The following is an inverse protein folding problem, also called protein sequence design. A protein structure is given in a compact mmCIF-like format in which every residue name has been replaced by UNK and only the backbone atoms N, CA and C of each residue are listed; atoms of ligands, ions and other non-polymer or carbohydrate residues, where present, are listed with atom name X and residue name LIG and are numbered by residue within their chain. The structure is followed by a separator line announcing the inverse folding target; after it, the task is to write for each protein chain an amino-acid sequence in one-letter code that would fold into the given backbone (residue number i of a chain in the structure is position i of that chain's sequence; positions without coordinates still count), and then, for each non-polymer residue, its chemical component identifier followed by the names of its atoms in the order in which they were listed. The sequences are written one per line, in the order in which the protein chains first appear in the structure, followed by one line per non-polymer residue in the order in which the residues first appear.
data_IF_664016680331
#
_entry.id   IF_664016680331
#
_cell.length_a   1.000
_cell.length_b   1.000
_cell.length_c   1.000
_cell.angle_alpha   90.00
_cell.angle_beta   90.00
_cell.angle_gamma   90.00
#
_symmetry.space_group_name_H-M   'P 1'
#
loop_
_entity.id
_entity.type
_entity.pdbx_description
1 polymer ?
#
# COMPACT_ATOMS: atom_id res chain seq x y z
N UNK A 1 40.80 -11.45 -76.18
CA UNK A 1 40.61 -12.07 -74.87
C UNK A 1 40.39 -11.03 -74.10
N UNK A 2 39.56 -11.64 -73.03
CA UNK A 2 38.40 -10.99 -72.35
C UNK A 2 38.85 -9.62 -71.19
N UNK A 3 38.01 -8.63 -71.58
CA UNK A 3 38.16 -7.61 -70.59
C UNK A 3 37.66 -7.93 -69.02
N UNK A 4 38.48 -7.97 -68.23
CA UNK A 4 38.58 -7.91 -66.77
C UNK A 4 37.44 -6.76 -66.33
N UNK A 5 36.43 -7.01 -65.46
CA UNK A 5 36.05 -5.66 -64.62
C UNK A 5 34.82 -6.36 -63.95
N UNK A 6 34.95 -6.84 -62.97
CA UNK A 6 33.40 -7.37 -62.42
C UNK A 6 32.57 -5.75 -61.84
N UNK A 7 31.64 -5.90 -62.17
CA UNK A 7 30.23 -4.55 -61.68
C UNK A 7 30.54 -4.71 -59.94
N UNK A 8 31.18 -3.64 -59.80
CA UNK A 8 31.30 -3.76 -58.28
C UNK A 8 29.86 -2.65 -58.11
N UNK A 9 29.03 -2.93 -57.71
CA UNK A 9 27.35 -2.50 -57.58
C UNK A 9 27.72 -1.35 -56.24
N UNK A 10 27.51 -0.52 -57.16
CA UNK A 10 27.67 0.94 -56.44
C UNK A 10 26.40 0.87 -56.03
N UNK A 11 26.71 0.78 -54.09
CA UNK A 11 25.83 1.25 -52.93
C UNK A 11 25.44 2.63 -53.01
N UNK A 12 23.94 3.06 -53.47
CA UNK A 12 24.12 4.69 -53.40
C UNK A 12 24.65 5.17 -51.83
N UNK A 13 24.79 6.36 -52.19
CA UNK A 13 25.88 7.28 -50.89
C UNK A 13 24.79 8.04 -49.98
N UNK A 14 23.63 8.30 -50.78
CA UNK A 14 22.60 8.85 -50.24
C UNK A 14 21.54 8.53 -49.25
N UNK A 15 21.73 7.10 -48.84
CA UNK A 15 20.68 6.27 -47.87
C UNK A 15 20.40 6.50 -46.31
N UNK A 16 21.83 7.34 -45.75
CA UNK A 16 22.08 7.49 -44.82
C UNK A 16 22.40 8.49 -44.40
N UNK A 17 21.38 9.73 -43.46
CA UNK A 17 21.50 9.72 -42.27
C UNK A 17 19.89 10.09 -41.87
N UNK A 18 18.73 10.10 -42.27
CA UNK A 18 17.20 10.13 -42.14
C UNK A 18 17.14 9.17 -41.16
N UNK A 19 17.14 7.65 -41.76
CA UNK A 19 17.13 6.54 -41.41
C UNK A 19 17.78 6.41 -39.45
N UNK A 20 18.68 6.93 -39.23
CA UNK A 20 19.19 6.78 -37.94
C UNK A 20 18.67 8.08 -36.93
N UNK A 21 18.47 9.03 -37.67
CA UNK A 21 17.61 10.13 -36.33
C UNK A 21 16.50 9.14 -36.61
N UNK A 22 15.71 8.91 -36.94
CA UNK A 22 14.59 8.19 -36.83
C UNK A 22 14.38 6.91 -35.97
N UNK A 23 15.22 6.16 -36.55
CA UNK A 23 15.60 4.61 -35.12
C UNK A 23 16.36 5.45 -33.99
N UNK A 24 16.65 6.66 -33.70
CA UNK A 24 17.41 7.22 -32.56
C UNK A 24 15.98 7.56 -31.93
N UNK A 25 15.39 8.57 -32.33
CA UNK A 25 13.92 8.81 -31.69
C UNK A 25 13.19 7.77 -31.49
N UNK A 26 12.98 6.43 -32.37
CA UNK A 26 11.91 5.90 -31.67
C UNK A 26 12.79 4.82 -30.37
N UNK A 27 13.91 4.15 -30.19
CA UNK A 27 14.68 3.73 -29.81
C UNK A 27 14.71 4.86 -27.65
N UNK A 28 14.63 6.09 -28.01
CA UNK A 28 14.45 7.08 -27.01
C UNK A 28 13.05 6.75 -26.62
N UNK A 29 12.23 6.85 -27.69
CA UNK A 29 10.54 6.45 -26.47
C UNK A 29 10.59 5.39 -26.27
N UNK A 30 11.36 4.36 -26.74
CA UNK A 30 11.02 3.21 -26.26
C UNK A 30 12.08 2.96 -24.91
N UNK A 31 13.12 3.56 -24.75
CA UNK A 31 14.06 3.58 -22.99
C UNK A 31 12.94 4.25 -22.06
N UNK A 32 12.15 5.52 -22.78
CA UNK A 32 11.26 6.21 -22.13
C UNK A 32 10.04 5.80 -21.43
N UNK A 33 9.41 4.92 -21.97
CA UNK A 33 8.33 4.21 -21.76
C UNK A 33 8.73 2.49 -21.08
N UNK A 34 9.60 2.16 -21.57
CA UNK A 34 10.31 1.08 -20.61
C UNK A 34 10.63 1.61 -19.43
N UNK A 35 11.41 2.56 -19.25
CA UNK A 35 11.51 3.19 -17.46
C UNK A 35 10.49 3.56 -16.56
N UNK A 36 9.47 4.20 -17.72
CA UNK A 36 8.02 5.22 -16.75
C UNK A 36 7.20 3.23 -16.10
N UNK A 37 7.22 2.71 -17.23
CA UNK A 37 6.75 1.27 -16.59
C UNK A 37 7.61 0.45 -15.63
N UNK A 38 8.75 0.95 -15.73
CA UNK A 38 9.31 0.36 -14.47
C UNK A 38 9.30 1.02 -13.56
N UNK A 39 9.19 2.60 -13.00
CA UNK A 39 8.83 3.10 -12.01
C UNK A 39 7.38 2.82 -11.61
N UNK A 40 6.62 3.28 -12.56
CA UNK A 40 5.01 2.81 -12.36
C UNK A 40 5.25 1.29 -11.60
N UNK A 41 6.12 -0.02 -11.90
CA UNK A 41 5.53 -1.00 -10.93
C UNK A 41 6.09 -0.86 -9.93
N UNK A 42 7.15 -0.43 -9.69
CA UNK A 42 7.92 -0.11 -8.68
C UNK A 42 7.35 0.52 -7.67
N UNK A 43 7.15 1.87 -7.66
CA UNK A 43 6.11 2.18 -6.63
C UNK A 43 4.45 1.14 -6.49
N UNK A 44 4.22 0.79 -7.60
CA UNK A 44 2.66 -0.24 -7.08
C UNK A 44 3.38 -1.22 -6.01
N UNK A 45 4.17 -1.65 -6.47
CA UNK A 45 4.82 -2.58 -5.60
C UNK A 45 4.83 -2.35 -4.26
N UNK A 46 6.06 -0.86 -4.35
CA UNK A 46 5.64 -0.48 -2.73
C UNK A 46 4.57 0.17 -1.83
N UNK A 47 3.59 0.17 -2.86
CA UNK A 47 2.26 0.60 -2.21
C UNK A 47 1.63 -0.85 -1.66
N UNK A 48 1.09 -1.87 -2.39
CA UNK A 48 0.91 -3.00 -2.00
C UNK A 48 1.68 -3.51 -0.72
N UNK A 49 3.14 -3.24 -0.90
CA UNK A 49 4.06 -3.78 0.41
C UNK A 49 3.67 -2.52 2.06
N UNK A 50 3.38 -1.82 1.54
CA UNK A 50 2.82 -0.93 2.58
C UNK A 50 1.71 -1.19 2.94
N UNK A 51 0.63 -1.36 2.04
CA UNK A 51 -0.35 -1.87 2.41
C UNK A 51 -0.72 -3.33 3.43
N UNK A 52 0.24 -4.01 2.87
CA UNK A 52 -0.09 -5.62 3.85
C UNK A 52 0.71 -5.16 4.97
N UNK A 53 1.50 -4.20 5.13
CA UNK A 53 2.13 -4.17 6.42
C UNK A 53 0.87 -3.32 7.09
N UNK A 54 0.12 -2.32 6.72
CA UNK A 54 -0.93 -1.94 7.53
C UNK A 54 -1.91 -2.82 7.56
N UNK A 55 -2.20 -3.48 6.70
CA UNK A 55 -3.20 -4.96 7.56
C UNK A 55 -2.58 -5.98 8.36
N UNK A 56 -1.22 -5.82 8.29
CA UNK A 56 -0.85 -7.01 9.72
C UNK A 56 -0.67 -6.23 10.58
N UNK A 57 -0.56 -4.67 10.85
CA UNK A 57 -0.92 -3.80 12.07
C UNK A 57 -1.90 -3.96 12.77
N UNK A 58 -3.22 -3.91 11.86
CA UNK A 58 -4.72 -3.65 12.12
C UNK A 58 -5.06 -4.95 13.01
N UNK A 59 -4.31 -6.10 12.27
CA UNK A 59 -4.94 -7.56 12.75
C UNK A 59 -4.61 -7.30 13.83
N UNK A 60 -2.81 -7.63 14.52
CA UNK A 60 -2.25 -7.28 15.63
C UNK A 60 -3.25 -6.39 16.44
N UNK A 61 -3.73 -5.55 16.23
CA UNK A 61 -4.05 -4.23 17.02
C UNK A 61 -5.75 -4.73 17.28
N UNK A 62 -6.29 -5.32 16.53
CA UNK A 62 -8.12 -5.84 16.45
C UNK A 62 -7.70 -7.05 17.82
N UNK A 63 -6.72 -8.07 16.95
CA UNK A 63 -6.72 -9.49 17.97
C UNK A 63 -6.12 -8.17 19.66
N UNK A 64 -5.37 -7.68 19.51
CA UNK A 64 -4.89 -7.28 21.09
C UNK A 64 -6.27 -6.47 21.88
N UNK A 65 -6.96 -6.07 21.03
CA UNK A 65 -7.96 -4.76 21.89
C UNK A 65 -9.02 -6.17 22.09
N UNK A 66 -9.20 -7.15 21.28
CA UNK A 66 -10.50 -8.38 21.49
C UNK A 66 -9.86 -8.73 22.80
N UNK A 67 -9.01 -9.26 22.93
CA UNK A 67 -8.51 -10.11 24.06
C UNK A 67 -7.83 -9.23 25.48
N UNK A 68 -7.83 -8.05 25.32
CA UNK A 68 -8.03 -7.08 26.03
C UNK A 68 -9.21 -7.06 26.80
N UNK A 69 -10.47 -6.78 25.91
CA UNK A 69 -11.86 -6.75 25.87
C UNK A 69 -12.26 -8.38 26.59
N UNK A 70 -11.78 -9.32 26.43
CA UNK A 70 -11.90 -10.74 26.56
C UNK A 70 -11.52 -11.04 28.08
N UNK A 71 -10.63 -10.67 28.54
CA UNK A 71 -9.97 -10.95 29.61
C UNK A 71 -10.56 -10.45 30.98
N UNK A 72 -11.00 -11.07 32.19
CA UNK A 72 -11.81 -10.77 33.30
C UNK A 72 -10.66 -10.85 34.82
N UNK A 73 -11.09 -10.12 34.95
CA UNK A 73 -9.82 -9.33 36.29
C UNK A 73 -8.26 -9.59 35.87
N UNK A 74 -7.76 -8.83 35.71
CA UNK A 74 -5.59 -8.65 35.47
C UNK A 74 -6.16 -6.84 34.98
N UNK A 75 -6.03 -5.34 35.88
CA UNK A 75 -5.94 -4.53 35.96
C UNK A 75 -4.98 -4.29 36.11
N UNK A 76 -3.94 -4.40 35.84
CA UNK A 76 -1.85 -4.44 35.74
C UNK A 76 -1.94 -4.71 34.11
N UNK A 77 -2.35 -6.20 34.19
CA UNK A 77 -1.77 -6.23 32.56
C UNK A 77 -2.78 -5.75 31.59
N UNK A 78 -4.04 -5.97 31.95
CA UNK A 78 -4.87 -5.01 31.20
C UNK A 78 -3.85 -3.49 30.85
N UNK A 79 -3.98 -2.65 32.01
CA UNK A 79 -3.46 -1.41 31.07
C UNK A 79 -1.75 -1.80 30.39
N UNK A 80 -1.16 -2.66 31.08
CA UNK A 80 -0.26 -2.95 29.67
C UNK A 80 -0.65 -3.00 28.34
N UNK A 81 -1.64 -4.44 28.45
CA UNK A 81 -1.95 -4.18 27.23
C UNK A 81 -2.66 -3.04 26.35
N UNK A 82 -3.47 -2.24 26.84
CA UNK A 82 -4.17 -1.27 26.79
C UNK A 82 -2.72 -0.53 26.21
N UNK A 83 -2.16 0.12 26.94
CA UNK A 83 -0.87 0.85 26.43
C UNK A 83 -0.58 0.38 25.24
N UNK A 84 0.08 -0.94 24.63
CA UNK A 84 0.49 -1.54 23.76
C UNK A 84 -0.66 -2.19 22.45
N UNK A 85 -2.08 -1.73 22.49
CA UNK A 85 -2.89 -1.41 21.61
C UNK A 85 -3.10 0.04 21.25
N UNK A 86 -2.96 1.08 22.37
CA UNK A 86 -3.19 2.74 21.75
C UNK A 86 -1.89 3.09 21.16
N UNK A 87 -0.33 2.10 21.74
CA UNK A 87 1.02 2.39 20.76
C UNK A 87 0.59 1.87 19.33
N UNK A 88 0.12 0.76 18.99
CA UNK A 88 -0.12 -0.30 17.89
C UNK A 88 -0.77 0.49 16.74
N UNK A 89 -2.38 1.09 17.81
CA UNK A 89 -3.36 1.93 16.96
C UNK A 89 -2.28 3.53 16.26
N UNK A 90 -1.45 3.78 17.37
CA UNK A 90 -0.94 5.67 16.93
C UNK A 90 0.21 4.89 15.49
N UNK A 91 0.74 3.61 15.51
CA UNK A 91 1.52 2.93 14.75
C UNK A 91 0.85 2.84 12.92
N UNK A 92 -0.66 2.23 13.53
CA UNK A 92 -1.35 2.34 12.24
C UNK A 92 -1.82 3.45 11.60
N UNK A 93 -1.95 4.44 12.84
CA UNK A 93 -2.97 5.90 12.45
C UNK A 93 -1.82 6.61 11.33
N UNK A 94 -0.38 6.52 11.68
CA UNK A 94 0.55 7.32 11.14
C UNK A 94 1.13 6.70 9.62
N UNK A 95 1.01 5.38 9.82
CA UNK A 95 0.86 4.65 8.57
C UNK A 95 0.02 4.88 7.58
N UNK A 96 -1.15 4.81 8.06
CA UNK A 96 -2.46 4.76 7.36
C UNK A 96 -2.57 6.47 6.86
N UNK A 97 -2.08 7.28 7.62
CA UNK A 97 -1.92 8.67 6.88
C UNK A 97 -0.89 8.82 5.81
N UNK A 98 -0.14 8.18 6.10
CA UNK A 98 1.16 8.58 4.67
C UNK A 98 0.45 7.65 3.76
N UNK A 99 -0.09 6.57 3.82
CA UNK A 99 -0.85 6.34 2.67
C UNK A 99 -1.68 6.62 1.76
N UNK A 100 -2.68 7.66 2.43
CA UNK A 100 -3.66 8.58 2.41
C UNK A 100 -2.98 10.19 1.67
N UNK A 101 -1.82 10.44 2.52
CA UNK A 101 -1.17 11.81 1.57
C UNK A 101 -0.70 11.28 0.21
N UNK A 102 -0.19 9.95 -0.12
CA UNK A 102 0.67 9.40 -1.26
C UNK A 102 -0.59 9.13 -2.15
N UNK A 103 -1.57 8.71 -1.51
CA UNK A 103 -2.72 8.35 -2.62
C UNK A 103 -4.08 8.71 -2.06
N UNK A 104 -4.65 10.18 -2.02
CA UNK A 104 -5.43 10.66 -1.42
C UNK A 104 -7.07 10.07 -1.77
N UNK A 105 -7.09 9.08 -2.79
CA UNK A 105 -8.44 8.38 -2.95
C UNK A 105 -8.67 7.46 -2.05
N UNK A 106 -7.69 7.15 -0.61
CA UNK A 106 -8.20 5.92 0.20
C UNK A 106 -9.16 6.62 1.31
N UNK A 107 -9.08 7.67 1.74
CA UNK A 107 -10.29 8.31 2.24
C UNK A 107 -10.80 7.20 3.63
N UNK A 108 -9.66 6.55 4.58
CA UNK A 108 -9.95 5.95 5.33
C UNK A 108 -9.78 6.45 7.03
N UNK A 109 -9.68 8.20 6.98
CA UNK A 109 -9.96 8.53 8.33
C UNK A 109 -10.84 8.92 9.13
N UNK A 110 -11.88 7.98 8.69
CA UNK A 110 -12.97 8.23 9.38
C UNK A 110 -13.31 6.85 9.81
N UNK A 111 -13.13 5.86 8.35
CA UNK A 111 -13.18 4.23 9.66
C UNK A 111 -12.19 3.82 10.38
N UNK A 112 -10.85 4.60 10.31
CA UNK A 112 -9.62 4.66 11.07
C UNK A 112 -10.26 5.09 12.46
N UNK A 113 -10.57 6.56 12.68
CA UNK A 113 -11.44 6.61 13.63
C UNK A 113 -12.62 6.24 14.41
N UNK A 114 -13.31 5.86 13.47
CA UNK A 114 -14.40 5.09 14.15
C UNK A 114 -13.93 3.82 14.73
N UNK A 115 -13.06 2.18 14.44
CA UNK A 115 -11.99 1.96 14.81
C UNK A 115 -11.49 1.94 16.29
N UNK A 116 -10.54 3.35 15.89
CA UNK A 116 -9.92 3.77 17.17
C UNK A 116 -11.09 3.79 18.20
N UNK A 117 -11.93 4.64 17.89
CA UNK A 117 -13.14 4.96 19.24
C UNK A 117 -13.60 3.46 19.54
N UNK A 118 -14.36 2.69 18.65
CA UNK A 118 -14.45 0.86 19.31
C UNK A 118 -13.66 0.31 20.06
N UNK A 119 -12.16 0.43 19.26
CA UNK A 119 -10.91 -0.12 20.49
C UNK A 119 -10.92 0.37 21.60
N UNK A 120 -11.11 1.66 21.91
CA UNK A 120 -10.22 2.69 23.15
C UNK A 120 -11.63 2.87 23.91
N UNK A 121 -12.76 3.14 23.49
CA UNK A 121 -13.56 4.17 24.15
C UNK A 121 -14.10 4.21 25.95
N UNK A 122 -13.93 2.85 25.93
CA UNK A 122 -14.20 2.76 27.77
C UNK A 122 -12.61 2.46 28.44
N UNK A 123 -11.48 2.09 27.77
CA UNK A 123 -10.42 1.71 28.00
C UNK A 123 -9.67 3.46 29.06
N UNK A 124 -10.38 4.50 29.11
CA UNK A 124 -10.20 5.53 29.71
C UNK A 124 -10.51 5.68 31.22
N UNK A 125 -12.27 5.22 31.21
CA UNK A 125 -12.79 5.08 32.37
C UNK A 125 -12.42 4.28 33.49
N UNK A 126 -11.52 3.62 33.66
CA UNK A 126 -10.72 2.79 34.53
C UNK A 126 -11.83 1.47 35.11
N UNK A 127 -13.09 1.34 34.87
CA UNK A 127 -14.01 0.93 35.13
C UNK A 127 -14.30 -0.07 34.29
N UNK A 128 -13.19 -1.03 33.45
CA UNK A 128 -13.68 -1.91 32.59
C UNK A 128 -14.07 -3.63 32.89
N UNK A 129 -15.50 -3.60 32.54
CA UNK A 129 -15.51 -4.98 33.35
C UNK A 129 -14.92 -5.95 31.56
N UNK A 130 -15.19 -7.38 31.82
CA UNK A 130 -15.13 -7.90 30.58
C UNK A 130 -16.47 -8.02 29.59
N UNK A 131 -16.67 -8.00 28.29
CA UNK A 131 -17.85 -7.12 27.14
C UNK A 131 -17.00 -7.89 26.27
N UNK A 132 -17.42 -9.53 26.09
CA UNK A 132 -16.97 -10.12 24.75
C UNK A 132 -17.55 -9.95 23.66
N UNK A 133 -18.99 -9.01 23.39
CA UNK A 133 -19.71 -8.27 22.35
C UNK A 133 -18.57 -7.52 22.17
N UNK A 134 -18.07 -6.66 23.00
CA UNK A 134 -17.28 -5.53 22.26
C UNK A 134 -15.97 -5.72 21.85
N UNK A 135 -15.43 -7.24 22.17
CA UNK A 135 -14.42 -7.69 21.18
C UNK A 135 -14.51 -8.33 19.94
N UNK A 136 -15.83 -8.85 19.67
CA UNK A 136 -16.65 -9.09 18.31
C UNK A 136 -16.59 -7.70 17.47
N UNK A 137 -17.02 -6.75 18.29
CA UNK A 137 -17.48 -5.30 17.61
C UNK A 137 -16.44 -4.85 17.02
N UNK A 138 -14.94 -4.97 17.89
CA UNK A 138 -13.36 -4.78 17.47
C UNK A 138 -13.39 -5.48 16.48
N UNK A 139 -12.94 -6.87 16.17
CA UNK A 139 -12.94 -7.66 15.42
C UNK A 139 -13.77 -7.42 13.74
N UNK A 140 -15.18 -6.89 14.61
CA UNK A 140 -15.78 -6.68 13.08
C UNK A 140 -15.43 -5.32 12.69
N UNK A 141 -15.36 -4.61 12.84
CA UNK A 141 -14.88 -2.83 12.71
C UNK A 141 -13.60 -2.88 12.37
N UNK A 142 -12.06 -3.58 12.63
CA UNK A 142 -11.00 -3.91 12.13
C UNK A 142 -11.18 -4.85 10.34
N UNK A 143 -12.26 -5.65 10.46
CA UNK A 143 -12.53 -6.39 9.12
C UNK A 143 -13.33 -5.26 7.75
N UNK A 144 -13.98 -4.40 8.72
CA UNK A 144 -14.46 -3.66 7.70
C UNK A 144 -13.72 -2.31 6.84
N UNK A 145 -12.18 -1.95 8.04
CA UNK A 145 -11.53 -1.30 7.84
C UNK A 145 -10.49 -1.83 6.86
N UNK A 146 -10.13 -3.74 6.98
CA UNK A 146 -9.67 -4.06 5.98
C UNK A 146 -10.08 -3.97 4.54
N UNK A 147 -11.56 -4.11 4.42
CA UNK A 147 -12.30 -4.13 3.48
C UNK A 147 -12.42 -2.95 2.81
N UNK A 148 -12.55 -2.10 3.52
CA UNK A 148 -11.84 -0.61 2.54
C UNK A 148 -10.45 -0.26 2.46
N UNK A 149 -9.37 -0.73 3.21
CA UNK A 149 -8.48 -1.12 2.61
C UNK A 149 -7.91 -1.34 1.23
N UNK A 150 -8.80 -2.78 0.60
CA UNK A 150 -8.52 -3.67 -0.59
C UNK A 150 -9.47 -3.05 -1.38
N UNK A 151 -10.50 -2.38 -0.76
CA UNK A 151 -11.25 -1.40 -1.99
C UNK A 151 -10.63 -0.69 -2.51
N UNK A 152 -9.91 0.43 -1.66
CA UNK A 152 -9.55 1.21 -2.16
C UNK A 152 -8.24 1.37 -2.80
N UNK A 153 -7.90 0.18 -2.37
CA UNK A 153 -6.43 -0.38 -3.24
C UNK A 153 -6.44 -0.80 -4.65
N UNK A 154 -7.80 -1.68 -4.86
CA UNK A 154 -8.14 -1.47 -6.44
C UNK A 154 -8.55 -0.58 -7.22
N UNK A 155 -9.19 0.67 -6.77
CA UNK A 155 -9.40 1.84 -7.05
C UNK A 155 -8.04 2.70 -7.60
N UNK A 156 -6.68 2.26 -7.22
CA UNK A 156 -5.62 3.25 -7.41
C UNK A 156 -4.84 2.75 -8.93
N UNK A 157 -5.26 1.18 -8.61
CA UNK A 157 -3.71 0.84 -10.02
C UNK A 157 -5.07 -0.23 -10.51
N UNK A 158 -6.32 0.21 -10.53
CA UNK A 158 -7.13 -0.54 -11.89
C UNK A 158 -7.43 0.49 -12.98
#
# INVERSE_FOLDING_TARGET
MEQLAADKSQVPEWASPAISTLALVVASVAVIATHRLSVHRQRRDEFYKRLQECQAVLDKVAQAAADVWRQKHDPAGSRKAIQTVQSDLDDLTDRLSLLDRQHQKLRLTDALADFRNIATLDIESGNRKADPMRADKVLGAARLLARKLTAASHEIYV
#
